data_IF_164273516926
#
_entry.id   IF_164273516926
#
_cell.length_a   1.000
_cell.length_b   1.000
_cell.length_c   1.000
_cell.angle_alpha   90.00
_cell.angle_beta   90.00
_cell.angle_gamma   90.00
#
_symmetry.space_group_name_H-M   'P 1'
#
loop_
_entity.id
_entity.type
_entity.pdbx_description
1 polymer ?
#
# COMPACT_ATOMS: atom_id res chain seq x y z
N UNK A 1 -46.04 21.12 -20.85
CA UNK A 1 -44.81 21.22 -20.80
C UNK A 1 -44.47 20.14 -19.43
N UNK A 2 -43.94 18.86 -19.30
CA UNK A 2 -43.63 18.25 -18.12
C UNK A 2 -42.41 18.76 -17.78
N UNK A 3 -41.67 19.20 -17.05
CA UNK A 3 -40.53 19.25 -15.77
C UNK A 3 -39.70 17.90 -16.24
N UNK A 4 -37.97 17.92 -16.35
CA UNK A 4 -37.50 17.02 -15.92
C UNK A 4 -37.73 16.75 -14.77
N UNK A 5 -38.13 15.62 -13.96
CA UNK A 5 -37.58 15.19 -12.88
C UNK A 5 -35.97 15.31 -12.56
N UNK A 6 -35.27 16.15 -11.97
CA UNK A 6 -34.09 16.09 -11.81
C UNK A 6 -33.95 15.33 -10.62
N UNK A 7 -33.53 13.86 -10.18
CA UNK A 7 -32.54 12.84 -9.01
C UNK A 7 -31.66 13.97 -8.49
N UNK A 8 -31.67 14.28 -6.93
CA UNK A 8 -30.40 14.90 -6.34
C UNK A 8 -29.41 13.38 -6.14
N UNK A 9 -28.41 13.19 -7.09
CA UNK A 9 -27.78 12.31 -7.15
C UNK A 9 -26.41 12.64 -5.94
N UNK A 10 -26.19 14.10 -5.53
CA UNK A 10 -24.75 14.31 -4.57
C UNK A 10 -24.80 13.59 -3.36
N UNK A 11 -25.51 13.04 -3.00
CA UNK A 11 -25.41 12.54 -2.10
C UNK A 11 -24.58 10.92 -2.01
N UNK A 12 -25.00 10.52 -3.33
CA UNK A 12 -24.91 9.09 -3.99
C UNK A 12 -23.05 9.26 -4.49
N UNK A 13 -22.74 10.44 -5.10
CA UNK A 13 -21.58 11.26 -5.43
C UNK A 13 -20.40 10.99 -4.56
N UNK A 14 -20.98 11.84 -3.26
CA UNK A 14 -20.21 11.89 -2.02
C UNK A 14 -19.92 10.39 -1.37
N UNK A 15 -20.65 9.66 -1.21
CA UNK A 15 -20.76 8.07 -0.89
C UNK A 15 -19.41 7.69 -1.37
N UNK A 16 -19.41 7.36 -2.81
CA UNK A 16 -18.64 6.90 -3.69
C UNK A 16 -16.95 7.41 -3.52
N UNK A 17 -17.28 8.79 -3.03
CA UNK A 17 -15.81 9.09 -3.00
C UNK A 17 -15.13 8.42 -1.60
N UNK A 18 -16.02 8.67 -0.48
CA UNK A 18 -15.87 8.23 0.76
C UNK A 18 -15.56 6.65 0.89
N UNK A 19 -15.90 5.68 -0.30
CA UNK A 19 -15.84 4.46 -0.29
C UNK A 19 -14.39 4.63 -0.57
N UNK A 20 -14.11 5.19 -1.81
CA UNK A 20 -12.56 4.90 -2.61
C UNK A 20 -11.62 5.94 -1.79
N UNK A 21 -11.52 6.59 -0.76
CA UNK A 21 -10.83 7.33 0.21
C UNK A 21 -11.02 6.10 1.29
N UNK A 22 -11.77 5.49 1.88
CA UNK A 22 -11.43 4.71 2.77
C UNK A 22 -10.44 3.57 2.66
N UNK A 23 -11.13 2.92 1.55
CA UNK A 23 -10.24 2.18 0.54
C UNK A 23 -8.65 2.03 0.53
N UNK A 24 -8.15 3.55 0.02
CA UNK A 24 -7.13 3.96 -0.04
C UNK A 24 -6.15 4.30 1.01
N UNK A 25 -7.17 4.63 1.72
CA UNK A 25 -6.44 4.50 3.41
C UNK A 25 -6.04 3.43 4.05
N UNK A 26 -6.80 2.36 4.36
CA UNK A 26 -7.24 0.77 4.11
C UNK A 26 -5.60 -0.02 3.94
N UNK A 27 -5.51 0.43 2.46
CA UNK A 27 -4.54 -0.28 1.41
C UNK A 27 -3.48 0.34 1.88
N UNK A 28 -3.19 1.63 2.29
CA UNK A 28 -1.66 2.49 2.56
C UNK A 28 -1.56 2.07 3.95
N UNK A 29 -2.27 1.55 4.58
CA UNK A 29 -2.08 1.23 6.22
C UNK A 29 -1.65 -0.06 6.28
N UNK A 30 -2.20 -1.12 5.35
CA UNK A 30 -1.57 -2.46 4.74
C UNK A 30 -0.32 -2.29 4.35
N UNK A 31 0.18 -1.31 3.28
CA UNK A 31 0.92 -1.54 2.94
C UNK A 31 2.51 -1.23 3.90
N UNK A 32 2.17 -0.25 4.69
CA UNK A 32 3.01 0.40 5.65
C UNK A 32 3.41 -0.83 6.76
N UNK A 33 2.50 -1.91 6.84
CA UNK A 33 2.89 -3.29 7.86
C UNK A 33 3.17 -3.90 6.91
N UNK A 34 3.21 -4.40 5.75
CA UNK A 34 3.91 -5.42 4.93
C UNK A 34 5.69 -4.50 4.78
N UNK A 35 5.40 -3.73 4.95
CA UNK A 35 7.10 -3.42 4.82
C UNK A 35 7.92 -3.17 5.72
N UNK A 36 6.87 -2.88 6.99
CA UNK A 36 7.91 -3.11 8.29
C UNK A 36 8.02 -4.22 8.58
N UNK A 37 7.19 -5.18 8.16
CA UNK A 37 7.10 -6.73 8.20
C UNK A 37 8.53 -7.32 7.49
N UNK A 38 8.16 -7.13 6.26
CA UNK A 38 10.11 -6.85 5.80
C UNK A 38 11.19 -6.64 6.55
N UNK A 39 11.38 -5.38 6.83
CA UNK A 39 11.91 -4.86 7.60
C UNK A 39 12.78 -5.34 8.56
N UNK A 40 11.66 -6.31 9.22
CA UNK A 40 11.65 -6.92 10.50
C UNK A 40 12.57 -8.56 10.35
N UNK A 41 11.77 -9.01 9.23
CA UNK A 41 12.66 -9.78 8.51
C UNK A 41 14.08 -10.08 7.83
N UNK A 42 14.37 -8.92 7.94
CA UNK A 42 15.74 -8.83 7.37
C UNK A 42 16.66 -8.38 8.87
N UNK A 43 16.81 -8.47 9.94
CA UNK A 43 17.24 -8.07 11.05
C UNK A 43 16.62 -9.30 11.89
N UNK A 44 16.17 -10.41 11.26
CA UNK A 44 16.34 -11.83 11.90
C UNK A 44 15.82 -12.18 13.27
N UNK A 45 15.39 -11.76 14.10
CA UNK A 45 14.53 -12.33 14.67
C UNK A 45 12.83 -12.44 14.95
N UNK A 46 12.37 -13.43 14.66
CA UNK A 46 10.86 -13.66 14.98
C UNK A 46 9.68 -13.27 13.68
N UNK A 47 10.57 -13.42 12.45
CA UNK A 47 9.26 -13.39 11.43
C UNK A 47 8.67 -14.98 10.87
N UNK A 48 7.70 -15.40 10.95
CA UNK A 48 7.19 -16.54 10.68
C UNK A 48 7.45 -17.02 9.04
N UNK A 49 7.56 -16.32 8.06
CA UNK A 49 7.73 -16.56 6.94
C UNK A 49 9.04 -16.89 6.57
N UNK A 50 9.44 -17.50 4.88
CA UNK A 50 10.99 -17.78 5.28
C UNK A 50 10.83 -16.50 3.62
N UNK A 51 12.42 -15.84 4.42
CA UNK A 51 12.54 -14.91 3.50
C UNK A 51 12.61 -15.11 1.66
N UNK A 52 12.07 -16.41 1.36
CA UNK A 52 11.67 -16.62 -0.49
C UNK A 52 10.03 -16.17 -0.42
N UNK A 53 9.76 -16.40 0.47
CA UNK A 53 7.58 -16.30 0.43
C UNK A 53 7.58 -14.78 0.52
N UNK A 54 8.49 -14.29 1.40
CA UNK A 54 8.22 -13.05 1.58
C UNK A 54 8.67 -12.16 0.32
N UNK A 55 9.93 -12.39 -0.20
CA UNK A 55 10.20 -11.83 -1.47
C UNK A 55 8.84 -12.33 -2.30
N UNK A 56 8.73 -13.82 -2.67
CA UNK A 56 7.48 -13.78 -3.78
C UNK A 56 6.19 -12.69 -3.48
N UNK A 57 5.97 -12.79 -2.40
CA UNK A 57 4.16 -12.15 -1.68
C UNK A 57 4.65 -10.43 -2.26
N UNK A 58 5.56 -10.08 -1.95
CA UNK A 58 6.06 -8.52 -2.50
C UNK A 58 6.75 -8.30 -3.68
N UNK A 59 7.01 -9.58 -4.81
CA UNK A 59 6.59 -9.35 -6.08
C UNK A 59 5.60 -9.49 -6.82
N UNK A 60 4.51 -10.09 -5.96
CA UNK A 60 3.10 -10.50 -6.64
C UNK A 60 2.33 -9.11 -6.37
N UNK A 61 2.37 -8.48 -5.11
CA UNK A 61 1.84 -7.86 -4.79
C UNK A 61 2.71 -6.21 -5.05
N UNK A 62 3.43 -6.15 -4.25
CA UNK A 62 3.83 -4.45 -4.65
C UNK A 62 4.81 -4.24 -5.54
N UNK A 63 5.75 -5.18 -6.18
CA UNK A 63 6.22 -4.54 -7.73
C UNK A 63 5.63 -4.77 -8.73
N UNK A 64 4.31 -5.28 -8.68
CA UNK A 64 3.65 -5.16 -10.21
C UNK A 64 3.15 -3.99 -10.40
N UNK A 65 3.28 -2.93 -9.47
CA UNK A 65 2.78 -1.69 -9.70
C UNK A 65 3.90 -0.42 -9.55
N UNK A 66 5.07 -0.64 -9.07
CA UNK A 66 5.95 0.24 -8.57
C UNK A 66 7.46 -0.34 -8.71
N UNK A 67 8.52 0.39 -9.05
CA UNK A 67 9.77 -0.46 -9.69
C UNK A 67 10.33 -0.79 -8.23
N UNK A 68 11.18 -1.72 -7.63
CA UNK A 68 11.52 -2.32 -7.05
C UNK A 68 12.72 -1.15 -6.11
N UNK A 69 13.47 -0.63 -7.42
CA UNK A 69 14.16 0.46 -6.85
C UNK A 69 13.71 1.56 -6.63
N UNK A 70 12.79 1.83 -7.14
CA UNK A 70 11.46 3.30 -6.07
C UNK A 70 10.94 2.90 -4.93
N UNK A 71 10.54 1.89 -4.14
CA UNK A 71 10.25 1.58 -2.64
C UNK A 71 11.58 1.08 -2.11
N UNK A 72 12.87 1.09 -2.46
CA UNK A 72 14.05 0.83 -2.03
C UNK A 72 13.85 1.91 -1.16
N UNK A 73 14.73 3.15 -2.52
CA UNK A 73 14.93 4.27 -2.13
C UNK A 73 13.84 5.25 -1.36
N UNK A 74 12.54 5.25 -1.71
CA UNK A 74 11.44 5.95 -1.09
C UNK A 74 11.73 5.42 0.80
N UNK A 75 12.35 4.12 1.00
CA UNK A 75 12.52 3.80 2.49
C UNK A 75 13.94 4.19 2.77
N UNK A 76 14.88 4.99 2.34
CA UNK A 76 15.78 5.12 2.72
C UNK A 76 16.56 4.12 2.65
N UNK A 77 16.70 2.69 2.13
CA UNK A 77 17.12 1.55 2.33
C UNK A 77 18.53 1.97 2.57
N UNK A 78 18.95 2.27 0.84
CA UNK A 78 20.84 2.60 0.84
C UNK A 78 21.09 3.86 2.05
N UNK A 79 20.47 4.53 2.32
CA UNK A 79 21.21 5.76 3.57
C UNK A 79 21.61 4.93 4.25
N UNK A 80 21.12 3.97 5.06
CA UNK A 80 21.52 3.51 6.63
C UNK A 80 22.59 2.06 6.05
N UNK A 81 23.62 2.64 5.12
CA UNK A 81 24.29 1.58 4.65
C UNK A 81 26.31 2.38 4.94
N UNK A 82 26.01 3.50 5.51
CA UNK A 82 27.04 4.17 5.83
C UNK A 82 27.33 4.51 7.72
N UNK A 83 27.41 3.77 8.06
CA UNK A 83 27.57 3.76 9.50
C UNK A 83 28.52 2.06 10.16
N UNK A 84 30.03 2.07 10.00
CA UNK A 84 30.54 1.14 10.15
C UNK A 84 30.20 0.72 11.50
#
# INVERSE_FOLDING_TARGET
MKKPLFFDDQAHIAEQFTIVEDHTSQLAALAFHKVNAYKLSLQNHAYCMSRAELHNLLKSTLFNYVHPCTVLQMVSYFDDSSDN
#
